data_IF_808732340422
#
_entry.id   IF_808732340422
#
_cell.length_a   1.000
_cell.length_b   1.000
_cell.length_c   1.000
_cell.angle_alpha   90.00
_cell.angle_beta   90.00
_cell.angle_gamma   90.00
#
_symmetry.space_group_name_H-M   'P 1'
#
loop_
_entity.id
_entity.type
_entity.pdbx_description
1 polymer ?
#
# COMPACT_ATOMS: atom_id res chain seq x y z
N UNK A 1 9.89 5.72 -2.76
CA UNK A 1 9.17 5.43 -1.44
C UNK A 1 8.29 7.36 -1.84
N UNK A 2 7.50 7.31 -0.89
CA UNK A 2 7.02 9.34 -0.94
C UNK A 2 7.90 9.89 -0.02
N UNK A 3 8.05 10.99 -0.65
CA UNK A 3 8.44 11.94 0.23
C UNK A 3 8.02 12.73 0.79
N UNK A 4 6.55 12.50 1.20
CA UNK A 4 5.90 13.54 1.70
C UNK A 4 4.59 12.64 1.77
N UNK A 5 3.83 12.91 3.20
CA UNK A 5 2.76 12.49 3.90
C UNK A 5 1.54 13.02 3.27
N UNK A 6 0.55 11.63 2.79
CA UNK A 6 -0.36 11.81 2.19
C UNK A 6 -1.32 11.12 2.44
N UNK A 7 -2.99 11.87 2.65
CA UNK A 7 -3.44 10.75 2.72
C UNK A 7 -3.71 9.39 1.74
N UNK A 8 -4.68 8.12 2.15
CA UNK A 8 -4.42 7.03 0.76
C UNK A 8 -5.00 7.35 -0.67
N UNK A 9 -5.91 8.56 -0.49
CA UNK A 9 -6.33 8.67 -2.26
C UNK A 9 -5.61 9.71 -2.39
N UNK A 10 -4.85 10.80 -1.81
CA UNK A 10 -3.80 11.51 -2.78
C UNK A 10 -2.57 10.69 -2.86
N UNK A 11 -1.92 9.62 -2.23
CA UNK A 11 -1.39 9.18 -2.19
C UNK A 11 -1.09 7.85 -3.51
N UNK A 12 -2.49 6.91 -3.56
CA UNK A 12 -2.65 6.64 -4.88
C UNK A 12 -2.34 7.53 -6.09
N UNK A 13 -3.07 8.40 -5.75
CA UNK A 13 -3.00 9.31 -7.17
C UNK A 13 -1.22 9.64 -7.26
N UNK A 14 -0.63 10.22 -6.58
CA UNK A 14 0.87 9.93 -6.20
C UNK A 14 1.52 9.39 -7.20
N UNK A 15 1.26 7.53 -6.70
CA UNK A 15 1.93 6.86 -7.58
C UNK A 15 1.93 6.34 -8.75
N UNK A 16 0.66 6.68 -8.95
CA UNK A 16 -0.27 6.39 -10.80
C UNK A 16 0.66 7.73 -11.58
N UNK A 17 0.99 8.48 -10.90
CA UNK A 17 1.64 9.48 -12.02
C UNK A 17 3.23 9.35 -11.97
N UNK A 18 3.92 8.57 -10.92
CA UNK A 18 4.93 8.52 -11.14
C UNK A 18 5.90 7.68 -12.35
N UNK A 19 5.00 7.21 -13.40
CA UNK A 19 5.48 6.30 -14.21
C UNK A 19 4.12 6.11 -15.47
N UNK A 20 3.77 7.49 -15.70
CA UNK A 20 2.56 7.24 -17.07
C UNK A 20 1.26 6.06 -17.03
N UNK A 21 0.94 6.24 -15.21
CA UNK A 21 0.09 5.12 -15.24
C UNK A 21 0.31 3.51 -14.78
N UNK A 22 1.73 3.65 -14.85
CA UNK A 22 2.47 1.94 -14.72
C UNK A 22 2.48 2.02 -13.12
N UNK A 23 2.61 2.98 -12.21
CA UNK A 23 2.98 2.95 -10.65
C UNK A 23 1.82 2.82 -10.15
N UNK A 24 1.56 2.23 -8.83
CA UNK A 24 0.12 2.30 -8.39
C UNK A 24 0.73 2.06 -6.62
N UNK A 25 0.15 1.97 -5.88
CA UNK A 25 0.41 1.94 -4.28
C UNK A 25 0.78 0.47 -4.27
N UNK A 26 1.66 0.20 -3.41
CA UNK A 26 2.24 -1.52 -3.48
C UNK A 26 1.36 -1.97 -3.28
N UNK A 27 0.88 -3.57 -3.56
CA UNK A 27 0.35 -4.67 -3.41
C UNK A 27 1.76 -5.68 -2.07
N UNK A 28 0.88 -6.18 -1.28
CA UNK A 28 1.76 -6.93 -0.32
C UNK A 28 1.34 -8.15 -0.45
N UNK A 29 1.36 -9.00 -1.27
CA UNK A 29 1.06 -10.33 -1.52
C UNK A 29 1.56 -11.19 -0.74
N UNK A 30 2.30 -11.69 0.11
CA UNK A 30 3.47 -12.73 0.72
C UNK A 30 4.27 -11.77 2.08
N UNK A 31 5.14 -12.99 2.83
CA UNK A 31 5.87 -12.33 3.62
C UNK A 31 6.80 -11.83 3.10
N UNK A 32 7.24 -12.36 1.97
CA UNK A 32 9.24 -11.51 2.09
C UNK A 32 8.61 -10.51 1.58
N UNK A 33 7.70 -9.62 0.77
CA UNK A 33 7.11 -8.34 0.47
C UNK A 33 6.80 -7.10 1.22
N UNK A 34 6.07 -8.11 2.43
CA UNK A 34 5.35 -7.36 3.64
C UNK A 34 7.05 -7.09 4.34
N UNK A 35 7.74 -8.27 4.89
CA UNK A 35 9.03 -7.94 5.26
C UNK A 35 10.16 -6.88 4.63
N UNK A 36 9.99 -7.18 3.87
CA UNK A 36 10.90 -5.59 2.77
C UNK A 36 10.15 -4.45 2.69
N UNK A 37 9.49 -4.47 2.71
CA UNK A 37 8.76 -3.45 2.95
C UNK A 37 8.85 -2.32 4.46
N UNK A 38 8.28 -3.44 5.02
CA UNK A 38 9.10 -2.80 6.63
C UNK A 38 9.94 -2.58 6.91
N UNK A 39 10.68 -3.28 6.71
CA UNK A 39 13.11 -2.87 6.83
C UNK A 39 13.31 -1.77 5.71
N UNK A 40 12.42 -1.36 4.46
CA UNK A 40 12.68 -0.11 4.42
C UNK A 40 12.00 1.07 4.74
N UNK A 41 10.78 0.86 5.43
CA UNK A 41 10.66 1.44 6.48
C UNK A 41 11.31 1.71 7.74
N UNK A 42 11.38 1.00 8.11
CA UNK A 42 12.50 1.27 9.39
C UNK A 42 13.80 1.56 9.13
N UNK A 43 14.40 1.11 8.57
CA UNK A 43 15.83 1.66 8.11
C UNK A 43 15.86 3.22 7.17
N UNK A 44 14.71 3.77 7.07
CA UNK A 44 14.63 5.24 6.31
C UNK A 44 14.77 6.49 8.09
N UNK A 45 15.84 6.83 7.69
CA UNK A 45 15.96 7.97 9.04
C UNK A 45 15.08 9.24 9.02
N UNK A 46 14.44 9.43 8.20
CA UNK A 46 12.95 10.00 8.17
C UNK A 46 11.45 9.45 8.95
N UNK A 47 11.82 8.00 9.62
CA UNK A 47 10.56 7.41 10.07
C UNK A 47 11.03 7.07 11.57
N UNK A 48 10.37 7.58 12.37
CA UNK A 48 10.91 6.86 13.57
C UNK A 48 9.06 5.73 14.06
N UNK A 49 9.73 4.79 15.08
CA UNK A 49 8.77 3.97 15.69
C UNK A 49 7.92 4.89 16.68
N UNK A 50 6.06 4.85 16.04
CA UNK A 50 5.57 3.91 15.70
C UNK A 50 5.71 3.79 14.17
N UNK A 51 6.32 2.94 13.25
CA UNK A 51 6.07 2.87 11.90
C UNK A 51 4.79 2.58 11.31
N UNK A 52 4.28 3.54 10.48
CA UNK A 52 3.35 3.88 10.20
C UNK A 52 2.74 4.05 8.55
N UNK A 53 2.33 3.34 7.40
CA UNK A 53 2.43 4.01 6.31
C UNK A 53 1.67 3.29 4.99
N UNK A 54 0.74 3.80 4.04
CA UNK A 54 -0.04 3.45 3.08
C UNK A 54 0.41 2.24 2.25
N UNK A 55 -0.33 1.23 1.97
CA UNK A 55 -0.17 0.14 1.01
C UNK A 55 -1.41 0.09 0.25
N UNK A 56 -1.40 -0.42 -0.78
CA UNK A 56 -2.37 -0.50 -1.78
C UNK A 56 -3.70 -0.99 -1.81
N UNK A 57 -4.20 -1.35 -0.30
CA UNK A 57 -5.65 -2.08 -0.35
C UNK A 57 -6.04 -1.17 0.25
N UNK A 58 -7.46 -1.85 -0.24
CA UNK A 58 -8.76 -0.77 -0.03
C UNK A 58 -9.87 -1.63 -0.43
N UNK A 59 -10.76 -1.38 0.72
CA UNK A 59 -12.41 -1.56 0.49
C UNK A 59 -13.23 -1.49 -0.78
N UNK A 60 -13.65 -2.28 -1.37
CA UNK A 60 -15.16 -1.76 -2.37
C UNK A 60 -16.23 -1.87 -1.84
N UNK A 61 -16.83 -1.28 -1.72
CA UNK A 61 -18.53 -1.02 -1.20
C UNK A 61 -19.28 -1.52 -2.16
N UNK A 62 -18.97 -1.30 -3.53
CA UNK A 62 -20.23 -2.06 -4.07
C UNK A 62 -19.96 -3.55 -4.42
N UNK A 63 -18.29 -4.20 -4.30
CA UNK A 63 -18.34 -5.57 -4.32
C UNK A 63 -18.15 -6.79 -3.01
N UNK A 64 -18.05 -5.53 -1.59
CA UNK A 64 -18.28 -5.88 -0.28
C UNK A 64 -16.56 -6.57 -0.21
N UNK A 65 -15.97 -6.39 -0.39
CA UNK A 65 -14.27 -6.80 -0.65
C UNK A 65 -13.49 -6.05 -0.60
N UNK A 66 -12.48 -6.35 -0.07
CA UNK A 66 -11.20 -5.83 -0.41
C UNK A 66 -10.22 -6.42 -1.38
N UNK A 67 -9.58 -4.74 -2.25
CA UNK A 67 -8.48 -5.01 -3.58
C UNK A 67 -7.69 -4.42 -3.45
N UNK A 68 -6.30 -5.31 -4.04
CA UNK A 68 -5.18 -4.22 -3.87
C UNK A 68 -5.08 -3.84 -5.50
N UNK A 69 -4.62 -2.37 -5.77
CA UNK A 69 -4.19 -1.72 -6.18
C UNK A 69 -3.40 -2.24 -7.35
N UNK A 70 -3.57 -1.62 -8.63
CA UNK A 70 -2.73 -2.35 -9.76
C UNK A 70 -2.80 -1.18 -11.03
N UNK A 71 -1.57 -0.98 -11.63
CA UNK A 71 -1.74 -0.22 -13.15
C UNK A 71 -2.75 0.75 -13.46
N UNK A 72 -2.92 1.27 -14.17
CA UNK A 72 -4.21 2.51 -14.34
C UNK A 72 -4.25 1.19 -15.84
N UNK A 73 -5.97 1.17 -15.69
CA UNK A 73 -6.38 -0.24 -17.02
C UNK A 73 -6.18 -1.68 -16.81
N UNK A 74 -5.56 -2.33 -15.53
CA UNK A 74 -5.60 -3.65 -15.25
C UNK A 74 -6.97 -3.45 -13.77
N UNK A 75 -6.95 -4.91 -13.78
CA UNK A 75 -8.14 -5.52 -13.17
C UNK A 75 -7.40 -5.46 -11.57
N UNK A 76 -7.58 -5.21 -10.56
CA UNK A 76 -7.80 -4.81 -9.12
C UNK A 76 -7.73 -6.38 -8.49
N UNK A 77 -6.81 -6.97 -7.82
CA UNK A 77 -6.25 -7.72 -7.54
C UNK A 77 -7.38 -8.31 -5.98
N UNK A 78 -8.01 -8.85 -6.17
CA UNK A 78 -9.45 -9.21 -4.69
C UNK A 78 -8.24 -10.34 -3.68
N UNK A 79 -8.57 -8.91 -2.47
CA UNK A 79 -7.70 -9.86 -1.42
C UNK A 79 -8.54 -11.34 -0.89
N UNK A 80 -9.47 -11.63 -1.06
CA UNK A 80 -10.34 -12.92 -0.97
C UNK A 80 -9.95 -14.10 -1.73
N UNK A 81 -10.10 -15.20 -1.15
CA UNK A 81 -8.46 -16.52 -1.93
C UNK A 81 -7.14 -16.14 -1.40
N UNK A 82 -6.43 -15.13 -1.26
CA UNK A 82 -5.48 -14.57 -0.59
C UNK A 82 -5.04 -15.90 0.74
N UNK A 83 -3.89 -16.26 0.62
CA UNK A 83 -3.27 -17.14 1.51
C UNK A 83 -2.38 -16.44 2.60
N UNK A 84 -2.30 -15.06 2.24
CA UNK A 84 -1.45 -13.99 3.16
C UNK A 84 -2.32 -12.92 3.49
N UNK A 85 -2.51 -12.60 5.05
CA UNK A 85 -2.78 -11.53 5.53
C UNK A 85 -2.43 -10.84 6.87
N UNK A 86 -2.13 -9.96 7.34
CA UNK A 86 -1.40 -9.20 7.89
C UNK A 86 -2.47 -8.45 9.00
N UNK A 87 -4.12 -8.38 9.04
CA UNK A 87 -4.48 -7.51 10.07
C UNK A 87 -4.53 -7.47 11.29
N UNK A 88 -4.20 -6.42 11.90
CA UNK A 88 -4.07 -6.20 13.78
C UNK A 88 -5.30 -6.55 14.32
N UNK A 89 -5.11 -7.10 15.38
CA UNK A 89 -6.29 -8.04 16.10
C UNK A 89 -7.22 -6.37 16.30
N UNK A 90 -8.56 -6.98 16.08
CA UNK A 90 -9.19 -6.14 16.06
C UNK A 90 -9.96 -5.63 14.76
N UNK A 91 -8.92 -5.61 13.28
CA UNK A 91 -8.88 -5.56 12.30
C UNK A 91 -9.41 -6.39 11.34
N UNK A 92 -10.09 -6.28 10.14
CA UNK A 92 -10.68 -5.01 9.56
C UNK A 92 -12.08 -4.50 10.59
N UNK A 93 -11.81 -2.94 11.19
CA UNK A 93 -13.05 -2.31 12.00
C UNK A 93 -14.10 -2.32 10.80
N UNK A 94 -15.41 -2.46 11.32
CA UNK A 94 -16.33 -2.01 10.53
C UNK A 94 -17.27 -0.64 11.40
N UNK A 95 -15.94 0.15 11.38
CA UNK A 95 -16.43 1.68 11.36
C UNK A 95 -17.23 1.88 10.07
N UNK A 96 -18.27 2.88 9.69
CA UNK A 96 -18.41 3.11 8.90
C UNK A 96 -17.59 4.11 8.24
N UNK A 97 -17.28 4.54 7.40
CA UNK A 97 -16.37 5.15 6.42
C UNK A 97 -14.59 5.00 6.22
N UNK A 98 -13.85 3.62 7.09
CA UNK A 98 -12.94 3.27 6.89
C UNK A 98 -12.75 2.33 5.99
N UNK A 99 -12.08 2.47 4.94
CA UNK A 99 -11.96 1.56 3.15
C UNK A 99 -10.59 1.46 3.30
N UNK A 100 -9.64 2.31 3.56
CA UNK A 100 -8.24 2.42 3.10
C UNK A 100 -7.52 1.66 3.67
N UNK A 101 -6.01 0.98 3.59
CA UNK A 101 -5.33 0.21 4.49
C UNK A 101 -4.15 0.61 4.66
N UNK A 102 -3.80 0.99 5.73
CA UNK A 102 -2.03 1.48 6.41
C UNK A 102 -1.67 -0.08 7.01
N UNK A 103 -0.35 -0.38 7.00
CA UNK A 103 0.87 -0.70 7.87
C UNK A 103 0.57 -0.07 9.20
N UNK A 104 0.69 -0.35 10.19
CA UNK A 104 0.86 0.05 11.43
C UNK A 104 1.46 -0.95 12.41
N UNK A 105 2.64 -0.51 13.37
CA UNK A 105 3.21 -1.16 14.31
C UNK A 105 2.01 -0.42 15.66
N UNK A 106 2.35 -1.70 16.38
CA UNK A 106 0.83 -1.82 17.49
C UNK A 106 1.48 -2.12 19.05
N UNK A 107 2.67 -2.66 18.75
CA UNK A 107 3.43 -3.40 20.14
C UNK A 107 5.15 -2.37 19.88
N UNK A 108 5.71 -2.44 21.24
CA UNK A 108 7.37 -1.86 20.69
C UNK A 108 8.05 -2.92 19.88
N UNK A 109 7.13 -4.05 20.09
CA UNK A 109 7.92 -4.75 18.82
C UNK A 109 8.12 -4.25 17.30
N UNK A 110 8.84 -5.17 16.54
CA UNK A 110 8.80 -4.87 14.82
C UNK A 110 8.08 -5.62 14.64
N UNK A 111 7.12 -5.78 15.14
CA UNK A 111 6.04 -6.23 13.95
C UNK A 111 4.92 -5.76 13.56
N UNK A 112 4.36 -5.74 12.45
CA UNK A 112 3.81 -4.63 11.95
C UNK A 112 2.39 -5.05 11.45
N UNK A 113 1.30 -4.77 10.96
CA UNK A 113 0.07 -5.54 10.54
C UNK A 113 -0.59 -4.37 9.71
N UNK A 114 -1.52 -4.57 9.51
CA UNK A 114 -3.33 -4.03 8.95
C UNK A 114 -4.16 -3.24 9.21
N UNK A 115 -4.48 -2.10 9.47
CA UNK A 115 -5.42 -1.95 9.59
C UNK A 115 -6.58 -0.59 9.02
N UNK A 116 -7.53 -0.84 8.63
CA UNK A 116 -8.40 -0.14 7.84
C UNK A 116 -8.74 1.44 8.73
N UNK A 117 -8.61 2.46 7.74
CA UNK A 117 -8.40 3.69 7.93
C UNK A 117 -9.80 4.32 7.06
N UNK A 118 -9.85 5.64 7.52
CA UNK A 118 -10.33 6.94 6.35
C UNK A 118 -9.67 7.19 5.43
N UNK A 119 -9.88 7.26 4.06
CA UNK A 119 -9.08 7.08 3.05
C UNK A 119 -8.42 9.12 2.79
N UNK A 120 -9.13 9.71 4.04
CA UNK A 120 -8.88 11.13 3.27
C UNK A 120 -8.35 11.88 4.46
N UNK A 121 -8.63 11.19 6.31
CA UNK A 121 -8.03 11.77 6.93
C UNK A 121 -6.63 11.66 7.48
N UNK A 122 -6.09 10.31 7.65
CA UNK A 122 -5.10 10.41 7.67
C UNK A 122 -3.55 10.60 6.72
N UNK A 123 -2.79 11.26 7.15
CA UNK A 123 -1.47 11.74 6.07
C UNK A 123 -0.41 10.77 6.78
N UNK A 124 0.16 9.45 6.09
CA UNK A 124 0.69 9.35 6.53
C UNK A 124 2.05 8.74 5.01
N UNK A 125 3.53 8.31 5.27
CA UNK A 125 4.37 7.86 4.09
C UNK A 125 3.45 7.14 3.59
N UNK A 126 3.99 6.50 2.05
CA UNK A 126 3.21 5.68 1.33
C UNK A 126 4.18 5.00 0.91
N UNK A 127 3.95 3.70 -0.17
CA UNK A 127 5.05 2.71 -0.51
C UNK A 127 4.12 2.50 -2.38
N UNK A 128 4.75 3.16 -3.12
CA UNK A 128 4.42 2.58 -4.46
C UNK A 128 5.26 1.97 -5.30
N UNK A 129 4.62 0.97 -6.19
CA UNK A 129 5.73 -0.19 -7.01
C UNK A 129 5.34 0.61 -8.59
N UNK A 130 5.73 -0.28 -9.53
CA UNK A 130 5.38 -0.18 -10.95
C UNK A 130 5.80 -1.47 -11.31
N UNK A 131 5.20 -1.40 -12.43
CA UNK A 131 5.12 -2.82 -13.27
C UNK A 131 7.49 -2.93 -13.71
N UNK A 132 7.43 -4.39 -13.34
CA UNK A 132 8.90 -4.30 -13.70
C UNK A 132 9.45 -4.27 -15.40
N UNK A 133 10.60 -4.04 -15.14
CA UNK A 133 11.07 -4.38 -16.63
C UNK A 133 11.34 -5.69 -16.99
N UNK A 134 11.01 -6.43 -18.26
CA UNK A 134 12.16 -7.55 -18.10
C UNK A 134 11.96 -7.48 -19.68
N UNK A 135 11.81 -8.57 -19.69
CA UNK A 135 11.96 -9.40 -21.43
C UNK A 135 10.79 -8.78 -22.17
N UNK A 136 9.13 -9.38 -21.20
CA UNK A 136 8.39 -8.94 -21.99
C UNK A 136 7.37 -7.65 -21.40
N UNK A 137 7.91 -7.01 -20.64
CA UNK A 137 7.74 -5.37 -20.52
C UNK A 137 9.21 -4.69 -20.44
N UNK A 138 9.45 -4.06 -21.79
CA UNK A 138 10.16 -2.56 -22.19
C UNK A 138 9.66 -1.67 -21.70
N UNK A 139 10.87 -1.55 -20.45
CA UNK A 139 10.70 0.18 -20.18
C UNK A 139 10.90 1.01 -21.09
N UNK A 140 10.28 2.48 -20.74
CA UNK A 140 10.59 3.63 -21.91
C UNK A 140 11.86 4.08 -21.38
N UNK A 141 12.77 3.93 -22.21
CA UNK A 141 14.39 4.64 -21.75
C UNK A 141 14.07 5.70 -21.24
N UNK A 142 14.80 5.83 -20.41
CA UNK A 142 15.38 7.51 -19.80
C UNK A 142 16.08 8.39 -20.75
N UNK A 143 15.64 8.91 -21.64
CA UNK A 143 15.84 9.41 -22.59
C UNK A 143 15.46 11.05 -22.04
N UNK A 144 16.31 11.40 -21.25
CA UNK A 144 16.36 13.21 -21.54
C UNK A 144 17.51 13.70 -22.45
#
# INVERSE_FOLDING_TARGET
MGGIDANWVSAKRACINMDHGKGYLASVLDWSKHNFIAHMFKNDYRMDSPYMYHIGLSYDSATGKYYWEQPTGTDRIPMTGSVFTRWNKGFPSTRDDQYCVLTAQTSTDFDLGWQNEHCRAVSKRYICQTVACDTDNYCDNLEE
#
